data_IF_185734344737
#
_entry.id   IF_185734344737
#
_cell.length_a   1.000
_cell.length_b   1.000
_cell.length_c   1.000
_cell.angle_alpha   90.00
_cell.angle_beta   90.00
_cell.angle_gamma   90.00
#
_symmetry.space_group_name_H-M   'P 1'
#
loop_
_entity.id
_entity.type
_entity.pdbx_description
1 polymer ?
#
# COMPACT_ATOMS: atom_id res chain seq x y z
N UNK A 1 -13.72 8.53 -50.92
CA UNK A 1 -13.69 7.23 -50.82
C UNK A 1 -12.27 6.61 -51.42
N UNK A 2 -11.94 6.69 -52.60
CA UNK A 2 -10.45 6.42 -53.56
C UNK A 2 -9.25 6.45 -52.47
N UNK A 3 -9.30 7.99 -51.75
CA UNK A 3 -7.84 8.44 -50.90
C UNK A 3 -7.59 7.16 -49.83
N UNK A 4 -8.65 6.40 -49.13
CA UNK A 4 -9.03 5.61 -47.69
C UNK A 4 -8.72 4.29 -48.24
N UNK A 5 -8.45 3.95 -49.46
CA UNK A 5 -8.29 2.69 -49.83
C UNK A 5 -6.44 2.80 -50.29
N UNK A 6 -6.18 3.82 -50.61
CA UNK A 6 -4.70 3.78 -51.37
C UNK A 6 -4.15 4.07 -50.15
N UNK A 7 -4.27 4.66 -48.81
CA UNK A 7 -2.87 5.26 -47.91
C UNK A 7 -4.16 4.84 -46.44
N UNK A 8 -4.15 2.96 -46.60
CA UNK A 8 -4.74 2.79 -45.32
C UNK A 8 -4.03 3.11 -44.01
N UNK A 9 -3.24 3.24 -44.22
CA UNK A 9 -1.89 4.01 -42.41
C UNK A 9 -2.05 5.51 -42.40
N UNK A 10 -1.96 6.07 -43.21
CA UNK A 10 -2.36 7.59 -43.33
C UNK A 10 -3.94 7.63 -43.25
N UNK A 11 -4.97 7.06 -43.78
CA UNK A 11 -6.42 7.66 -43.51
C UNK A 11 -6.78 6.82 -41.65
N UNK A 12 -5.84 5.84 -41.32
CA UNK A 12 -6.23 5.67 -39.65
C UNK A 12 -6.04 6.70 -38.68
N UNK A 13 -4.09 7.28 -39.15
CA UNK A 13 -3.59 8.20 -38.25
C UNK A 13 -4.69 9.41 -38.39
N UNK A 14 -5.58 9.99 -39.71
CA UNK A 14 -6.33 10.89 -39.61
C UNK A 14 -7.73 11.07 -38.61
N UNK A 15 -8.02 9.32 -39.08
CA UNK A 15 -9.45 8.78 -37.97
C UNK A 15 -8.87 9.02 -37.08
N UNK A 16 -7.71 9.15 -36.25
CA UNK A 16 -7.20 8.58 -34.81
C UNK A 16 -7.50 10.39 -34.42
N UNK A 17 -6.38 11.23 -35.16
CA UNK A 17 -6.76 12.84 -34.62
C UNK A 17 -7.91 13.68 -34.77
N UNK A 18 -8.88 12.95 -35.86
CA UNK A 18 -10.52 13.47 -35.79
C UNK A 18 -10.97 12.81 -34.42
N UNK A 19 -11.05 11.31 -34.22
CA UNK A 19 -11.44 10.89 -32.88
C UNK A 19 -10.86 11.87 -31.32
N UNK A 20 -9.88 12.20 -31.42
CA UNK A 20 -9.02 13.24 -30.36
C UNK A 20 -9.84 14.36 -30.39
N UNK A 21 -9.84 15.02 -31.26
CA UNK A 21 -10.22 16.41 -31.56
C UNK A 21 -11.50 16.21 -31.49
N UNK A 22 -12.86 15.31 -31.58
CA UNK A 22 -13.45 14.92 -30.95
C UNK A 22 -13.99 14.79 -29.42
N UNK A 23 -13.13 14.13 -28.85
CA UNK A 23 -12.93 13.47 -27.40
C UNK A 23 -12.51 15.24 -26.69
N UNK A 24 -11.92 15.95 -27.27
CA UNK A 24 -11.52 17.52 -26.90
C UNK A 24 -13.07 18.21 -26.52
N UNK A 25 -13.59 18.14 -27.82
CA UNK A 25 -15.02 18.58 -27.96
C UNK A 25 -16.58 18.36 -27.17
N UNK A 26 -16.07 17.26 -26.58
CA UNK A 26 -17.64 17.04 -26.21
C UNK A 26 -17.39 16.94 -24.29
N UNK A 27 -18.48 17.39 -23.81
CA UNK A 27 -18.04 17.28 -22.50
C UNK A 27 -18.32 16.73 -21.45
N UNK A 28 -19.07 15.33 -22.20
CA UNK A 28 -19.55 14.29 -21.50
C UNK A 28 -18.21 13.24 -21.10
N UNK A 29 -17.84 12.60 -19.69
CA UNK A 29 -16.73 12.08 -19.72
C UNK A 29 -16.47 10.66 -20.32
N UNK A 30 -17.79 9.80 -20.29
CA UNK A 30 -18.51 8.41 -20.57
C UNK A 30 -17.79 8.71 -21.70
N UNK A 31 -18.28 9.54 -22.54
CA UNK A 31 -17.91 9.37 -24.22
C UNK A 31 -16.61 9.78 -24.49
N UNK A 32 -15.81 10.73 -23.99
CA UNK A 32 -14.35 10.44 -23.94
C UNK A 32 -13.58 9.45 -23.63
N UNK A 33 -13.84 8.74 -22.69
CA UNK A 33 -13.43 7.34 -22.48
C UNK A 33 -13.41 6.31 -23.68
N UNK A 34 -14.93 6.45 -23.85
CA UNK A 34 -15.47 5.22 -25.37
C UNK A 34 -14.72 5.82 -26.45
N UNK A 35 -14.22 7.39 -26.59
CA UNK A 35 -13.58 7.80 -27.77
C UNK A 35 -11.88 7.71 -27.78
N UNK A 36 -11.35 7.46 -26.45
CA UNK A 36 -10.20 7.26 -26.43
C UNK A 36 -9.74 6.07 -26.33
N UNK A 37 -10.53 4.90 -25.98
CA UNK A 37 -10.52 3.50 -26.15
C UNK A 37 -10.18 3.40 -27.68
N UNK A 38 -11.59 3.42 -28.22
CA UNK A 38 -11.41 3.46 -30.16
C UNK A 38 -10.24 4.12 -30.67
N UNK A 39 -9.84 5.49 -30.33
CA UNK A 39 -8.54 5.82 -30.79
C UNK A 39 -7.13 5.14 -30.42
N UNK A 40 -7.67 4.55 -29.79
CA UNK A 40 -6.03 3.76 -29.22
C UNK A 40 -6.29 2.62 -29.38
N UNK A 41 -7.75 1.60 -30.22
CA UNK A 41 -7.57 0.53 -30.85
C UNK A 41 -6.91 0.86 -32.47
N UNK A 42 -7.80 1.97 -33.23
CA UNK A 42 -7.39 2.33 -34.34
C UNK A 42 -5.85 2.64 -34.23
N UNK A 43 -5.12 2.80 -33.54
CA UNK A 43 -3.93 3.63 -33.74
C UNK A 43 -3.13 2.08 -33.15
N UNK A 44 -3.58 1.32 -32.43
CA UNK A 44 -2.67 0.20 -32.00
C UNK A 44 -3.00 -1.14 -32.99
N UNK A 45 -3.49 -0.69 -34.38
CA UNK A 45 -3.53 -1.56 -35.86
C UNK A 45 -2.52 -1.01 -36.65
N UNK A 46 -1.89 0.94 -36.29
CA UNK A 46 -0.82 0.83 -36.95
C UNK A 46 0.50 0.24 -36.79
N UNK A 47 0.43 -0.88 -35.85
CA UNK A 47 1.65 -0.81 -34.95
C UNK A 47 1.87 -2.28 -35.42
N UNK A 48 3.06 -2.41 -36.14
CA UNK A 48 3.16 -4.14 -36.78
C UNK A 48 3.48 -5.06 -35.77
N UNK A 49 4.78 -4.60 -35.04
CA UNK A 49 4.75 -5.53 -33.47
C UNK A 49 4.37 -4.39 -32.53
N UNK A 50 4.67 -5.41 -31.20
CA UNK A 50 4.13 -4.43 -29.70
C UNK A 50 2.71 -4.02 -29.53
N UNK A 51 1.47 -4.29 -30.21
CA UNK A 51 0.16 -4.07 -30.14
C UNK A 51 0.03 -3.86 -28.90
N UNK A 52 0.25 -5.01 -28.02
CA UNK A 52 -0.36 -5.42 -26.57
C UNK A 52 0.94 -4.09 -25.57
N UNK A 53 2.15 -4.33 -25.81
CA UNK A 53 3.26 -3.43 -25.16
C UNK A 53 2.58 -2.12 -25.41
N UNK A 54 2.31 -1.54 -26.44
CA UNK A 54 1.56 -0.17 -26.55
C UNK A 54 -0.14 -0.08 -25.68
N UNK A 55 -1.07 -0.99 -25.48
CA UNK A 55 -1.66 -0.66 -24.57
C UNK A 55 -1.57 -0.64 -23.29
N UNK A 56 -0.50 -1.82 -22.98
CA UNK A 56 -0.07 -1.72 -21.36
C UNK A 56 0.39 -0.26 -20.84
N UNK A 57 1.34 0.43 -22.32
CA UNK A 57 2.00 1.53 -21.54
C UNK A 57 1.30 2.50 -21.62
N UNK A 58 -0.14 2.41 -22.53
CA UNK A 58 -0.98 3.44 -22.66
C UNK A 58 -1.61 3.44 -21.30
N UNK A 59 -2.45 2.06 -20.92
CA UNK A 59 -3.39 2.30 -19.90
C UNK A 59 -2.17 2.55 -18.61
N UNK A 60 -1.16 2.36 -18.24
CA UNK A 60 -0.51 2.55 -17.25
C UNK A 60 -0.38 4.18 -17.31
N UNK A 61 0.02 5.09 -18.10
CA UNK A 61 0.31 6.58 -18.82
C UNK A 61 -0.71 7.26 -18.82
N UNK A 62 -2.30 6.82 -18.57
CA UNK A 62 -3.56 7.46 -18.92
C UNK A 62 -4.24 7.23 -17.20
N UNK A 63 -4.02 6.73 -16.51
CA UNK A 63 -4.40 6.55 -14.71
C UNK A 63 -4.00 8.07 -14.37
N UNK A 64 -2.76 9.09 -14.54
CA UNK A 64 -2.43 9.57 -14.16
C UNK A 64 -3.26 11.43 -14.90
N UNK A 65 -4.20 11.35 -16.17
CA UNK A 65 -4.22 12.41 -16.88
C UNK A 65 -6.30 12.53 -16.21
N UNK A 66 -6.37 11.94 -15.26
CA UNK A 66 -8.15 12.15 -14.95
C UNK A 66 -8.11 13.60 -14.29
N UNK A 67 -8.72 14.87 -14.53
CA UNK A 67 -8.71 15.74 -14.01
C UNK A 67 -8.56 15.93 -12.52
N UNK A 68 -7.67 16.74 -12.08
CA UNK A 68 -7.72 17.58 -10.42
C UNK A 68 -8.72 16.88 -9.58
N UNK A 69 -9.85 17.82 -9.45
CA UNK A 69 -10.87 17.57 -9.24
C UNK A 69 -12.03 16.84 -8.59
N UNK A 70 -12.16 15.87 -9.80
CA UNK A 70 -13.03 14.50 -10.47
C UNK A 70 -11.92 13.32 -9.72
N UNK A 71 -10.67 13.32 -9.46
CA UNK A 71 -9.84 12.49 -9.37
C UNK A 71 -9.82 12.04 -7.52
N UNK A 72 -10.34 12.93 -6.86
CA UNK A 72 -10.24 12.77 -5.28
C UNK A 72 -11.60 12.28 -5.01
N UNK A 73 -13.17 12.41 -6.24
CA UNK A 73 -13.88 12.22 -6.29
C UNK A 73 -14.01 10.42 -6.34
N UNK A 74 -13.78 10.34 -7.50
CA UNK A 74 -13.46 8.66 -8.34
C UNK A 74 -12.26 8.17 -7.42
N UNK A 75 -11.43 8.59 -7.23
CA UNK A 75 -10.64 8.03 -6.33
C UNK A 75 -10.76 7.35 -5.27
N UNK A 76 -11.72 8.02 -4.60
CA UNK A 76 -12.42 7.30 -3.07
C UNK A 76 -13.35 6.22 -3.50
N UNK A 77 -13.63 5.90 -5.05
CA UNK A 77 -14.01 4.98 -5.62
C UNK A 77 -12.96 3.71 -5.64
N UNK A 78 -11.63 4.31 -6.79
CA UNK A 78 -10.96 3.48 -6.64
C UNK A 78 -10.35 3.24 -5.17
N UNK A 79 -9.82 4.10 -4.70
CA UNK A 79 -9.76 3.08 -3.16
C UNK A 79 -10.94 2.42 -2.41
N UNK A 80 -12.13 2.34 -2.52
CA UNK A 80 -13.19 1.48 -2.61
C UNK A 80 -12.98 0.45 -3.17
N UNK A 81 -12.76 0.48 -4.61
CA UNK A 81 -12.24 -0.43 -5.44
C UNK A 81 -11.10 -1.20 -5.03
N UNK A 82 -9.84 -1.14 -4.32
CA UNK A 82 -8.70 -1.87 -3.98
C UNK A 82 -8.34 -1.77 -2.10
N UNK A 83 -9.32 -0.66 -1.55
CA UNK A 83 -9.77 -0.86 -0.11
C UNK A 83 -11.03 -1.66 0.30
N UNK A 84 -12.27 -1.78 -0.48
CA UNK A 84 -12.95 -3.14 -0.62
C UNK A 84 -12.56 -4.35 -1.62
N UNK A 85 -10.91 -4.20 -1.91
CA UNK A 85 -10.29 -5.77 -1.75
C UNK A 85 -10.67 -6.49 -0.80
N UNK A 86 -11.73 -6.42 -0.24
CA UNK A 86 -12.46 -8.03 0.32
C UNK A 86 -13.23 -8.53 -1.12
N UNK A 87 -11.71 -9.74 -1.26
CA UNK A 87 -11.83 -10.62 -2.17
C UNK A 87 -13.09 -11.00 -1.76
N UNK A 88 -13.50 -10.48 -3.24
CA UNK A 88 -14.70 -11.78 -3.38
C UNK A 88 -15.15 -13.24 -2.85
N UNK A 89 -15.59 -13.20 -2.03
CA UNK A 89 -16.26 -14.61 -1.16
C UNK A 89 -15.65 -15.84 -1.63
N UNK A 90 -14.36 -15.85 -1.55
CA UNK A 90 -13.49 -16.80 -1.82
C UNK A 90 -13.25 -17.32 0.12
N UNK A 91 -14.07 -18.39 0.27
CA UNK A 91 -13.64 -19.07 2.14
C UNK A 91 -12.77 -18.93 2.05
N UNK A 92 -12.30 -18.34 3.26
CA UNK A 92 -11.08 -18.24 3.76
C UNK A 92 -11.11 -19.19 5.24
N UNK A 93 -10.16 -20.11 4.55
CA UNK A 93 -9.82 -21.10 5.41
C UNK A 93 -8.57 -20.80 6.67
N UNK A 94 -9.79 -20.27 8.00
CA UNK A 94 -8.63 -20.15 8.92
C UNK A 94 -8.00 -21.25 9.90
N UNK A 95 -6.81 -21.50 9.74
CA UNK A 95 -6.51 -22.82 10.53
C UNK A 95 -5.95 -22.46 11.66
N UNK A 96 -6.57 -22.71 13.05
CA UNK A 96 -5.90 -22.18 14.25
C UNK A 96 -4.87 -23.36 14.70
N UNK A 97 -4.00 -22.14 15.52
CA UNK A 97 -2.82 -23.45 16.06
C UNK A 97 -2.89 -24.49 16.73
N UNK A 98 -2.22 -25.61 16.82
CA UNK A 98 -2.50 -26.95 17.40
C UNK A 98 -1.03 -27.31 17.59
N UNK A 99 0.07 -26.72 17.25
CA UNK A 99 1.65 -27.07 18.48
C UNK A 99 1.81 -25.55 18.75
N UNK A 100 2.93 -26.12 19.75
CA UNK A 100 3.60 -24.78 20.82
C UNK A 100 4.69 -24.88 20.87
N UNK A 101 5.94 -24.10 20.50
CA UNK A 101 7.23 -23.93 20.69
C UNK A 101 7.65 -23.17 21.71
N UNK A 102 8.61 -23.68 22.73
CA UNK A 102 9.51 -23.28 23.74
C UNK A 102 11.04 -23.72 23.77
N UNK A 103 11.58 -22.58 24.49
CA UNK A 103 11.44 -21.26 24.47
C UNK A 103 11.26 -20.65 23.02
N UNK A 104 10.72 -19.20 22.71
CA UNK A 104 10.58 -18.58 21.79
C UNK A 104 12.31 -18.17 21.76
N UNK A 105 12.44 -17.78 20.09
CA UNK A 105 13.89 -17.19 19.88
C UNK A 105 14.02 -15.31 19.89
N UNK A 106 15.05 -15.09 19.35
CA UNK A 106 14.62 -13.38 19.41
C UNK A 106 14.55 -13.21 18.32
N UNK A 107 15.32 -13.95 17.21
CA UNK A 107 14.73 -13.51 15.69
C UNK A 107 14.19 -15.06 15.19
N UNK A 108 12.76 -13.90 14.70
CA UNK A 108 11.30 -15.14 14.14
C UNK A 108 11.69 -14.45 12.93
N UNK A 109 11.35 -15.75 11.81
CA UNK A 109 11.04 -15.29 10.43
C UNK A 109 10.28 -15.68 9.84
N UNK A 110 8.98 -15.86 9.17
CA UNK A 110 8.00 -15.87 8.44
C UNK A 110 7.65 -15.86 6.98
N UNK A 111 7.58 -16.84 6.59
CA UNK A 111 7.59 -17.04 4.83
C UNK A 111 6.19 -17.63 4.66
N UNK A 112 5.38 -16.93 4.00
CA UNK A 112 4.03 -18.09 3.88
C UNK A 112 3.57 -17.50 2.03
N UNK A 113 4.06 -19.04 1.54
CA UNK A 113 3.93 -18.90 0.08
C UNK A 113 2.87 -19.24 -0.77
N UNK A 114 2.26 -19.37 -1.97
CA UNK A 114 1.25 -19.81 -3.07
C UNK A 114 -0.29 -18.89 -2.22
N UNK A 115 -0.28 -17.87 -2.47
CA UNK A 115 -1.25 -17.52 -1.82
C UNK A 115 -1.97 -16.99 -0.58
N UNK A 116 -1.07 -17.73 -0.12
CA UNK A 116 -2.01 -17.82 1.45
C UNK A 116 -1.86 -16.62 2.48
N UNK A 117 -2.20 -16.35 3.69
CA UNK A 117 -2.53 -15.76 4.56
C UNK A 117 -1.66 -16.24 5.61
N UNK A 118 -1.31 -14.95 6.52
CA UNK A 118 -1.01 -15.06 8.19
C UNK A 118 -1.40 -14.08 8.71
N UNK A 119 -1.83 -14.59 9.99
CA UNK A 119 -2.58 -13.70 10.89
C UNK A 119 -2.27 -13.82 11.94
N UNK A 120 -1.20 -12.96 13.02
CA UNK A 120 -0.39 -12.88 14.21
C UNK A 120 -1.20 -12.14 15.06
N UNK A 121 -1.20 -13.06 15.64
CA UNK A 121 -1.49 -11.97 17.26
C UNK A 121 -0.75 -12.33 18.22
N UNK A 122 -0.32 -10.90 18.63
CA UNK A 122 0.87 -10.94 20.17
C UNK A 122 -0.27 -11.19 21.29
N UNK A 123 0.25 -11.91 21.81
CA UNK A 123 0.30 -12.34 23.31
C UNK A 123 1.52 -12.59 23.86
N UNK A 124 0.40 -12.31 25.32
CA UNK A 124 1.79 -12.24 26.86
C UNK A 124 2.40 -13.97 26.81
N UNK A 125 3.89 -13.60 26.85
CA UNK A 125 4.93 -15.35 27.25
C UNK A 125 5.63 -14.84 26.39
N UNK A 126 6.71 -16.06 26.36
CA UNK A 126 7.86 -16.49 25.65
C UNK A 126 7.40 -17.87 24.79
N UNK A 127 6.65 -17.99 24.21
CA UNK A 127 6.25 -19.27 23.51
C UNK A 127 5.80 -18.70 21.66
N UNK A 128 5.49 -19.39 20.85
CA UNK A 128 5.27 -19.62 19.81
C UNK A 128 4.04 -20.65 19.87
N UNK A 129 2.81 -20.35 19.33
CA UNK A 129 1.91 -21.42 18.93
C UNK A 129 1.43 -20.96 17.30
N UNK A 130 1.52 -22.62 16.41
CA UNK A 130 1.57 -22.11 14.78
C UNK A 130 0.71 -23.50 14.32
N UNK A 131 -0.02 -23.77 13.40
CA UNK A 131 -0.50 -24.65 12.80
C UNK A 131 0.08 -25.87 12.79
N UNK A 132 -0.14 -27.18 12.57
CA UNK A 132 0.67 -28.29 12.47
C UNK A 132 1.10 -28.35 10.69
N UNK A 133 0.36 -27.71 9.88
CA UNK A 133 0.53 -27.55 8.20
C UNK A 133 1.85 -26.96 8.34
N UNK A 134 2.22 -26.01 9.52
CA UNK A 134 2.98 -24.98 8.56
C UNK A 134 4.80 -26.20 9.41
N UNK A 135 5.61 -25.71 8.58
CA UNK A 135 6.88 -26.49 9.65
C UNK A 135 7.76 -25.10 10.10
N UNK A 136 8.13 -25.80 11.17
CA UNK A 136 9.08 -24.99 12.13
C UNK A 136 10.24 -25.72 11.87
N UNK A 137 11.43 -24.33 11.34
CA UNK A 137 12.68 -24.73 11.97
C UNK A 137 13.32 -23.95 12.75
N UNK A 138 14.36 -24.73 13.96
CA UNK A 138 15.01 -24.34 14.68
C UNK A 138 16.69 -23.99 14.10
N UNK A 139 17.52 -23.16 13.90
CA UNK A 139 18.76 -22.72 13.51
C UNK A 139 19.62 -21.88 14.27
N UNK A 140 20.37 -21.91 15.16
CA UNK A 140 21.25 -20.84 15.72
C UNK A 140 20.70 -19.51 16.71
N UNK A 141 19.47 -19.78 16.86
CA UNK A 141 18.27 -18.94 17.59
C UNK A 141 17.62 -18.21 16.94
N UNK A 142 17.31 -18.62 15.52
CA UNK A 142 16.42 -18.36 14.91
C UNK A 142 14.60 -19.43 14.59
N UNK A 143 13.55 -18.76 14.64
CA UNK A 143 12.75 -19.53 14.21
C UNK A 143 12.51 -19.33 12.95
N UNK A 144 12.13 -20.39 12.08
CA UNK A 144 11.65 -20.18 10.94
C UNK A 144 10.53 -21.19 10.48
N UNK A 145 9.33 -20.15 9.83
CA UNK A 145 8.32 -20.97 9.66
C UNK A 145 7.96 -20.56 8.43
N UNK A 146 7.51 -21.62 7.98
CA UNK A 146 6.94 -21.62 6.42
C UNK A 146 5.68 -22.76 6.27
N UNK A 147 5.51 -22.38 5.04
CA UNK A 147 3.89 -23.60 4.72
C UNK A 147 4.78 -24.67 3.75
N UNK A 148 4.30 -25.86 4.05
CA UNK A 148 4.58 -26.91 2.95
C UNK A 148 3.53 -27.03 1.84
N UNK A 149 4.14 -27.35 0.46
CA UNK A 149 3.36 -27.57 -0.94
C UNK A 149 2.40 -26.27 -1.12
N UNK A 150 1.53 -27.12 -2.18
CA UNK A 150 0.67 -26.23 -2.99
C UNK A 150 -0.66 -26.28 -2.20
N UNK A 151 -0.87 -24.91 -1.48
CA UNK A 151 -2.51 -24.94 -1.31
C UNK A 151 -3.51 -24.40 -2.60
N UNK A 152 -4.23 -24.96 -2.57
CA UNK A 152 -5.09 -24.43 -4.03
C UNK A 152 -5.96 -23.84 -3.53
N UNK A 153 -6.48 -23.27 -2.02
CA UNK A 153 -7.14 -22.69 -1.58
C UNK A 153 -6.71 -20.98 -1.42
N UNK A 154 -7.40 -20.69 -0.66
CA UNK A 154 -6.72 -19.53 0.06
C UNK A 154 -7.04 -19.54 1.78
N UNK A 155 -5.55 -20.28 2.31
CA UNK A 155 -5.55 -20.22 3.71
C UNK A 155 -5.04 -19.19 4.64
N UNK A 156 -5.51 -18.95 5.86
CA UNK A 156 -5.02 -18.09 6.73
C UNK A 156 -4.51 -19.07 7.94
N UNK A 157 -3.63 -18.82 7.96
CA UNK A 157 -2.70 -19.11 9.42
C UNK A 157 -2.23 -18.30 10.57
N UNK A 158 -3.38 -19.01 11.57
CA UNK A 158 -2.90 -17.97 13.09
C UNK A 158 -2.03 -18.21 13.81
N UNK A 159 -0.63 -17.70 13.82
CA UNK A 159 -0.07 -17.50 14.73
C UNK A 159 0.67 -17.09 15.91
N UNK A 160 0.54 -17.15 17.10
CA UNK A 160 0.07 -16.66 18.57
C UNK A 160 1.75 -16.43 18.64
N UNK A 161 2.12 -15.17 18.65
CA UNK A 161 3.42 -15.34 19.46
C UNK A 161 4.03 -14.34 20.24
N UNK A 162 4.34 -15.10 21.38
CA UNK A 162 4.56 -14.56 22.85
C UNK A 162 5.69 -13.25 22.95
N UNK A 163 5.57 -12.23 23.65
CA UNK A 163 6.34 -10.65 23.09
C UNK A 163 7.38 -10.72 23.94
N UNK A 164 7.68 -12.20 25.09
CA UNK A 164 9.21 -11.54 25.91
C UNK A 164 9.69 -12.31 25.00
N UNK A 165 11.14 -11.85 24.99
CA UNK A 165 12.53 -12.14 24.34
C UNK A 165 12.64 -11.78 22.85
N UNK A 166 11.65 -11.67 22.12
CA UNK A 166 11.59 -11.66 20.85
C UNK A 166 11.85 -10.40 20.08
N UNK A 167 12.87 -10.06 19.52
CA UNK A 167 13.37 -8.79 18.95
C UNK A 167 13.15 -8.62 17.41
N UNK A 168 13.46 -9.34 16.79
CA UNK A 168 13.35 -9.34 15.52
C UNK A 168 12.30 -10.37 14.32
N UNK A 169 11.14 -9.50 13.85
CA UNK A 169 10.12 -10.28 13.73
C UNK A 169 10.13 -9.80 11.96
N UNK A 170 10.19 -10.98 11.04
CA UNK A 170 10.00 -10.69 9.29
C UNK A 170 8.87 -11.81 9.07
N UNK A 171 8.30 -11.10 8.20
CA UNK A 171 7.17 -11.93 7.83
C UNK A 171 6.80 -11.72 6.47
N UNK A 172 6.80 -12.33 5.38
CA UNK A 172 6.45 -12.44 3.86
C UNK A 172 5.39 -13.24 3.79
N UNK A 173 4.28 -12.75 3.42
CA UNK A 173 3.16 -13.38 2.72
C UNK A 173 2.47 -12.97 1.67
N UNK A 174 1.66 -13.03 1.04
CA UNK A 174 0.41 -12.73 0.39
C UNK A 174 -0.29 -11.93 1.65
N UNK A 175 -0.93 -11.83 2.19
CA UNK A 175 -1.58 -11.32 3.18
C UNK A 175 -0.99 -11.73 4.13
N UNK A 176 -0.92 -10.49 5.62
CA UNK A 176 -0.61 -10.39 6.28
C UNK A 176 -1.92 -9.75 7.34
N UNK A 177 -2.31 -10.24 8.50
CA UNK A 177 -2.82 -9.74 9.48
C UNK A 177 -2.22 -9.44 10.65
N UNK A 178 -2.23 -8.31 11.60
CA UNK A 178 -1.29 -7.84 12.68
C UNK A 178 -2.15 -7.48 13.56
N UNK A 179 -2.37 -8.12 14.56
CA UNK A 179 -3.25 -7.82 16.00
C UNK A 179 -2.30 -7.88 17.18
N UNK A 180 -2.70 -7.05 18.61
CA UNK A 180 -2.15 -7.28 19.37
C UNK A 180 -1.00 -6.24 19.92
N UNK A 181 -0.24 -6.04 20.96
CA UNK A 181 0.91 -5.47 21.57
C UNK A 181 2.38 -6.05 21.00
N UNK A 182 3.11 -5.27 20.55
CA UNK A 182 4.73 -5.67 20.85
C UNK A 182 5.75 -4.63 20.99
N UNK A 183 6.55 -5.18 21.48
CA UNK A 183 7.78 -4.56 22.20
C UNK A 183 9.11 -4.71 20.71
N UNK A 184 9.33 -4.78 20.10
CA UNK A 184 10.25 -5.15 19.12
C UNK A 184 11.53 -4.20 18.74
N UNK A 185 13.15 -5.03 18.61
CA UNK A 185 13.92 -3.91 17.67
C UNK A 185 13.68 -3.94 16.60
N UNK A 186 13.17 -4.51 15.70
CA UNK A 186 13.02 -4.66 14.03
C UNK A 186 11.62 -5.43 13.84
N UNK A 187 10.51 -4.57 13.04
CA UNK A 187 9.34 -5.20 12.34
C UNK A 187 9.43 -5.02 10.77
N UNK A 188 9.78 -6.31 10.65
CA UNK A 188 9.56 -6.12 8.77
C UNK A 188 8.25 -7.14 8.31
N UNK A 189 7.63 -6.60 7.25
CA UNK A 189 6.28 -6.96 6.75
C UNK A 189 6.58 -6.51 5.14
N UNK A 190 6.19 -7.55 4.30
CA UNK A 190 6.38 -7.86 2.98
C UNK A 190 5.28 -8.34 2.84
N UNK A 191 4.08 -7.93 2.14
CA UNK A 191 3.34 -8.75 1.29
C UNK A 191 2.41 -7.83 0.51
N UNK A 192 1.40 -8.71 0.00
CA UNK A 192 0.55 -8.05 -1.42
C UNK A 192 -0.91 -7.17 -0.31
N UNK A 193 -0.99 -8.05 0.43
CA UNK A 193 -2.34 -7.05 1.33
C UNK A 193 -1.51 -7.12 3.03
N UNK A 194 -1.54 -6.20 3.52
CA UNK A 194 -0.77 -6.10 4.77
C UNK A 194 -1.83 -5.37 5.64
N UNK A 195 -2.54 -5.79 6.55
CA UNK A 195 -3.76 -5.07 7.39
C UNK A 195 -3.39 -5.31 9.22
N UNK A 196 -3.01 -3.79 9.65
CA UNK A 196 -2.73 -3.65 11.01
C UNK A 196 -3.51 -2.92 11.50
N UNK A 197 -4.61 -3.59 12.47
CA UNK A 197 -5.52 -3.28 12.86
C UNK A 197 -5.53 -3.69 14.61
N UNK A 198 -6.19 -2.78 15.72
CA UNK A 198 -6.13 -3.33 17.04
C UNK A 198 -4.72 -3.54 17.39
N UNK A 199 -3.86 -2.74 17.07
CA UNK A 199 -2.66 -2.86 17.48
C UNK A 199 -1.78 -1.89 18.41
N UNK A 200 -1.18 -1.80 18.96
CA UNK A 200 -0.10 -1.23 19.52
C UNK A 200 1.55 -1.55 19.37
N UNK A 201 1.84 -0.84 18.23
CA UNK A 201 3.89 -1.53 18.23
C UNK A 201 4.87 -0.63 18.48
N UNK A 202 5.78 -0.90 18.97
CA UNK A 202 6.86 -0.60 19.54
C UNK A 202 8.30 -1.24 19.09
N UNK A 203 8.64 -0.49 18.00
CA UNK A 203 9.73 -0.88 17.04
C UNK A 203 10.76 0.15 16.91
N UNK A 204 11.93 -0.19 17.55
CA UNK A 204 13.27 1.09 17.09
C UNK A 204 13.22 0.72 15.14
N UNK A 205 12.90 0.14 14.38
CA UNK A 205 12.99 -0.24 13.21
C UNK A 205 11.39 -1.08 12.77
N UNK A 206 10.84 -0.34 12.02
CA UNK A 206 9.67 -0.72 11.45
C UNK A 206 9.32 -0.50 9.96
N UNK A 207 9.32 -1.98 9.33
CA UNK A 207 9.44 -1.38 7.73
C UNK A 207 8.34 -2.32 7.12
N UNK A 208 7.60 -1.83 6.32
CA UNK A 208 6.46 -2.44 6.14
C UNK A 208 6.29 -1.86 4.38
N UNK A 209 6.34 -2.98 3.60
CA UNK A 209 6.29 -2.71 1.92
C UNK A 209 4.96 -4.04 1.75
N UNK A 210 4.25 -3.38 0.19
CA UNK A 210 3.45 -4.03 0.00
C UNK A 210 2.49 -3.60 -1.14
N UNK A 211 1.26 -3.80 -2.10
CA UNK A 211 0.86 -3.44 -2.56
C UNK A 211 -0.32 -2.40 -1.77
N UNK A 212 -1.33 -3.03 -0.86
CA UNK A 212 -2.26 -2.79 -0.34
C UNK A 212 -1.57 -2.42 1.19
N UNK A 213 -1.56 -1.53 1.80
CA UNK A 213 -1.28 -1.30 3.39
C UNK A 213 -2.43 -0.27 3.82
N UNK A 214 -2.89 -1.16 5.31
CA UNK A 214 -3.83 -0.70 5.52
C UNK A 214 -2.84 -0.90 7.55
N UNK A 215 -2.90 0.48 7.76
CA UNK A 215 -2.37 0.82 9.14
C UNK A 215 -3.45 1.45 9.92
N UNK A 216 -3.65 1.27 11.16
CA UNK A 216 -4.51 1.91 12.05
C UNK A 216 -3.60 1.94 13.19
N UNK A 217 -4.24 2.83 13.95
CA UNK A 217 -3.83 2.78 15.77
C UNK A 217 -2.58 3.27 16.11
N UNK A 218 -1.90 2.99 16.91
CA UNK A 218 -0.12 3.77 17.95
C UNK A 218 0.50 2.74 17.39
N UNK A 219 1.87 3.73 16.66
CA UNK A 219 3.05 2.95 16.15
C UNK A 219 4.24 4.18 16.62
N UNK A 220 4.82 3.69 17.59
CA UNK A 220 6.46 4.10 18.13
C UNK A 220 7.48 3.77 17.91
N UNK A 221 8.61 4.58 17.76
CA UNK A 221 9.82 4.02 17.63
C UNK A 221 11.00 5.12 17.05
N UNK A 222 11.66 4.31 16.58
CA UNK A 222 13.05 5.75 15.91
C UNK A 222 12.90 5.75 14.58
N UNK A 223 12.46 4.45 13.49
CA UNK A 223 12.65 4.56 12.32
C UNK A 223 11.30 3.96 11.87
N UNK A 224 10.25 4.36 11.05
CA UNK A 224 9.28 4.15 10.19
C UNK A 224 9.40 4.25 8.83
N UNK A 225 9.10 3.12 8.11
CA UNK A 225 9.57 2.92 6.55
C UNK A 225 8.56 2.44 6.21
N UNK A 226 7.41 3.14 4.83
CA UNK A 226 6.38 2.48 4.64
C UNK A 226 6.48 2.63 2.95
N UNK A 227 6.53 1.49 2.17
CA UNK A 227 6.75 1.54 0.74
C UNK A 227 5.23 0.78 -0.11
N UNK A 228 4.50 1.56 -0.65
CA UNK A 228 3.76 0.61 -1.43
C UNK A 228 2.96 1.15 -2.49
N UNK A 229 1.91 0.24 -3.48
CA UNK A 229 1.23 1.09 -4.26
C UNK A 229 -0.11 1.95 -3.71
N UNK A 230 -0.77 1.06 -3.01
CA UNK A 230 -1.90 2.24 -1.76
C UNK A 230 -1.79 1.60 -0.50
N UNK A 231 -1.60 3.08 0.06
CA UNK A 231 -1.59 3.46 1.50
C UNK A 231 -3.26 4.06 2.26
N UNK A 232 -3.16 3.20 3.27
CA UNK A 232 -4.11 3.70 3.88
C UNK A 232 -3.91 3.61 5.57
N UNK A 233 -3.70 5.05 5.98
CA UNK A 233 -2.80 4.97 7.33
C UNK A 233 -3.89 6.11 8.25
N UNK A 234 -4.23 5.74 9.52
CA UNK A 234 -5.37 6.38 10.44
C UNK A 234 -4.44 5.82 11.91
N UNK A 235 -4.31 6.46 12.60
CA UNK A 235 -3.81 6.77 14.10
C UNK A 235 -2.51 7.71 14.70
N UNK A 236 -1.56 7.20 15.70
CA UNK A 236 -0.79 7.39 15.96
C UNK A 236 0.66 7.25 15.38
N UNK A 237 1.61 7.86 15.03
CA UNK A 237 2.45 7.70 14.30
C UNK A 237 3.83 8.61 15.39
N UNK A 238 4.53 7.54 16.40
CA UNK A 238 5.58 8.57 17.34
C UNK A 238 6.94 8.21 16.98
N UNK A 239 7.76 8.49 15.79
CA UNK A 239 8.58 7.73 15.49
C UNK A 239 9.45 9.04 15.49
N UNK A 240 11.25 8.89 15.54
CA UNK A 240 11.87 10.05 15.23
C UNK A 240 12.17 10.69 13.97
N UNK A 241 11.96 9.73 13.01
CA UNK A 241 12.04 9.59 11.19
C UNK A 241 10.69 8.43 10.98
N UNK A 242 9.45 9.48 9.95
CA UNK A 242 8.75 8.36 9.22
C UNK A 242 9.26 8.51 7.78
N UNK A 243 9.02 7.27 6.90
CA UNK A 243 9.25 7.91 5.19
C UNK A 243 8.13 7.21 5.07
N UNK A 244 7.40 7.40 3.69
CA UNK A 244 5.97 6.91 3.47
C UNK A 244 6.45 7.36 1.86
N UNK A 245 6.60 6.34 1.21
CA UNK A 245 6.38 6.37 -0.06
C UNK A 245 6.03 5.69 -1.12
N UNK A 246 4.86 6.15 -1.94
CA UNK A 246 3.55 5.41 -2.86
C UNK A 246 3.02 5.92 -3.65
N UNK A 247 2.12 4.82 -4.42
CA UNK A 247 1.97 5.58 -5.72
C UNK A 247 0.26 6.22 -5.21
N UNK A 248 -0.42 5.78 -4.10
CA UNK A 248 -1.55 6.17 -3.68
C UNK A 248 -1.16 6.27 -2.34
N UNK A 249 -1.96 7.48 -1.47
CA UNK A 249 -1.39 7.59 -0.40
C UNK A 249 -2.62 8.25 0.30
N UNK A 250 -3.35 7.38 1.13
CA UNK A 250 -4.41 8.49 2.30
C UNK A 250 -4.08 7.87 3.54
N UNK A 251 -3.63 9.33 4.25
CA UNK A 251 -3.60 9.43 5.68
C UNK A 251 -4.07 10.01 6.59
N UNK A 252 -4.47 10.15 7.93
CA UNK A 252 -4.83 10.64 8.99
C UNK A 252 -4.06 10.46 10.16
N UNK A 253 -2.48 11.03 9.97
CA UNK A 253 -1.43 10.75 11.25
C UNK A 253 -1.73 11.84 11.99
N UNK A 254 -1.44 11.39 13.39
CA UNK A 254 -1.35 12.28 14.46
C UNK A 254 0.21 11.95 14.95
N UNK A 255 0.66 13.14 14.67
CA UNK A 255 2.31 12.70 14.59
C UNK A 255 2.70 13.51 16.44
N UNK A 256 3.56 12.21 16.70
CA UNK A 256 3.84 11.97 18.33
C UNK A 256 5.12 13.33 18.34
N UNK A 257 5.21 13.37 19.78
CA UNK A 257 6.48 14.11 20.20
C UNK A 257 7.68 13.51 20.05
N UNK A 258 8.11 12.54 19.91
CA UNK A 258 9.66 11.89 19.52
C UNK A 258 9.69 12.54 17.71
N UNK A 259 9.25 12.69 16.89
CA UNK A 259 9.12 13.16 15.90
C UNK A 259 10.17 14.27 15.27
N UNK A 260 11.09 14.17 14.54
CA UNK A 260 11.99 15.20 14.09
C UNK A 260 11.84 15.48 12.65
N UNK A 261 11.63 14.25 11.87
CA UNK A 261 11.10 14.60 10.38
C UNK A 261 10.33 13.49 9.91
N UNK A 262 9.04 13.77 9.26
CA UNK A 262 8.03 13.07 8.49
C UNK A 262 8.50 13.61 6.77
N UNK A 263 8.59 12.67 6.27
CA UNK A 263 9.02 12.66 4.28
C UNK A 263 7.92 11.51 3.81
N UNK A 264 7.20 12.54 2.93
CA UNK A 264 5.85 11.62 2.34
C UNK A 264 6.19 12.09 0.96
N UNK A 265 6.71 10.67 0.18
CA UNK A 265 6.58 11.02 -1.44
C UNK A 265 5.38 10.11 -2.05
N UNK A 266 5.01 10.64 -3.23
CA UNK A 266 4.11 10.07 -4.28
C UNK A 266 3.36 10.62 -4.91
N UNK A 267 2.47 9.75 -5.85
CA UNK A 267 2.11 10.24 -7.26
C UNK A 267 0.73 11.07 -6.85
N UNK A 268 -0.17 10.32 -5.84
CA UNK A 268 -1.53 11.06 -5.21
C UNK A 268 -1.43 10.93 -3.65
N UNK A 269 -1.49 11.99 -3.51
CA UNK A 269 -1.46 12.21 -1.67
C UNK A 269 -2.70 12.89 -0.93
N UNK A 270 -3.52 12.58 -0.29
CA UNK A 270 -4.99 12.94 0.52
C UNK A 270 -4.36 12.26 1.87
N UNK A 271 -3.16 13.48 2.38
CA UNK A 271 -3.42 13.53 4.29
C UNK A 271 -3.84 14.51 5.11
N UNK A 272 -4.23 13.91 6.24
CA UNK A 272 -4.62 15.12 7.21
C UNK A 272 -3.00 14.47 8.18
N UNK A 273 -2.53 15.58 9.02
CA UNK A 273 -1.48 15.89 9.14
C UNK A 273 -1.86 16.47 10.66
N UNK A 274 -1.83 16.08 11.64
CA UNK A 274 -1.92 16.28 13.21
C UNK A 274 -0.40 16.42 14.13
N UNK A 275 -0.03 17.52 14.23
CA UNK A 275 0.99 17.69 15.23
C UNK A 275 0.58 17.19 16.56
N UNK A 276 1.03 16.32 17.25
CA UNK A 276 0.32 16.70 18.87
C UNK A 276 1.20 17.31 20.58
N UNK A 277 2.80 18.12 19.54
CA UNK A 277 3.50 18.50 19.98
C UNK A 277 4.40 19.34 19.73
N UNK A 278 4.29 20.83 20.29
CA UNK A 278 5.25 22.08 19.79
C UNK A 278 6.64 21.92 19.51
N UNK A 279 7.31 20.80 19.47
CA UNK A 279 8.72 20.75 19.43
C UNK A 279 8.74 20.94 17.82
N UNK A 280 9.90 21.98 17.47
CA UNK A 280 10.59 21.84 15.78
C UNK A 280 10.77 20.36 15.22
N UNK A 281 9.96 20.33 13.87
CA UNK A 281 9.56 19.31 13.30
C UNK A 281 9.64 19.62 11.52
N UNK A 282 10.37 18.77 10.81
CA UNK A 282 10.38 18.88 9.66
C UNK A 282 9.36 18.19 8.77
N UNK A 283 8.31 18.61 7.83
CA UNK A 283 7.27 17.61 6.70
C UNK A 283 7.91 18.21 5.40
N UNK A 284 8.57 16.92 5.19
CA UNK A 284 8.36 17.07 3.89
C UNK A 284 7.66 16.23 3.03
N UNK A 285 6.71 16.96 1.95
CA UNK A 285 5.66 16.02 1.16
C UNK A 285 5.59 16.51 -0.76
N UNK A 286 6.61 15.53 -1.42
CA UNK A 286 6.62 15.60 -2.87
C UNK A 286 5.37 14.30 -3.72
N UNK A 287 4.59 15.33 -4.18
CA UNK A 287 3.28 14.27 -5.39
C UNK A 287 3.18 14.92 -6.37
N UNK A 288 2.44 15.11 -7.22
CA UNK A 288 1.91 14.95 -8.16
C UNK A 288 0.47 15.44 -8.24
N UNK A 289 -0.22 15.09 -6.89
CA UNK A 289 -1.45 15.41 -6.81
C UNK A 289 -2.26 15.13 -5.19
N UNK A 290 -3.54 16.19 -5.63
CA UNK A 290 -3.74 15.23 -4.15
C UNK A 290 -4.12 16.78 -3.30
N UNK A 291 -4.57 16.25 -1.69
CA UNK A 291 -5.29 17.83 -0.95
C UNK A 291 -4.03 17.33 0.27
N UNK A 292 -3.20 18.02 0.82
CA UNK A 292 -2.53 17.45 2.67
C UNK A 292 -3.36 19.08 3.51
N UNK A 293 -4.17 18.37 4.55
CA UNK A 293 -4.44 19.35 5.41
C UNK A 293 -3.54 18.98 6.52
N UNK A 294 -2.69 20.50 7.37
CA UNK A 294 -1.45 20.31 8.88
C UNK A 294 -2.49 21.15 9.39
N UNK A 295 -2.36 20.36 10.62
CA UNK A 295 -3.02 21.08 11.82
C UNK A 295 -1.99 21.80 12.82
N UNK A 296 -2.18 21.85 13.57
CA UNK A 296 -1.32 22.48 15.23
C UNK A 296 0.46 22.29 14.59
N UNK A 297 0.71 23.00 13.70
CA UNK A 297 1.90 23.27 12.29
C UNK A 297 2.61 24.40 13.28
N UNK A 298 2.34 25.06 14.23
CA UNK A 298 3.43 26.49 14.52
C UNK A 298 4.43 26.11 14.73
N UNK A 299 5.19 25.38 15.25
CA UNK A 299 6.45 24.48 15.26
C UNK A 299 6.90 23.82 13.87
N UNK A 300 6.51 23.51 13.24
CA UNK A 300 6.82 22.80 12.32
C UNK A 300 7.19 23.78 11.15
N UNK A 301 8.54 22.97 10.32
CA UNK A 301 8.92 23.61 8.90
C UNK A 301 8.26 22.53 7.86
N UNK A 302 7.46 23.35 7.25
CA UNK A 302 6.61 22.36 5.90
C UNK A 302 6.92 23.00 4.68
N UNK A 303 7.21 22.03 4.06
CA UNK A 303 7.34 22.00 2.75
C UNK A 303 6.60 21.33 1.88
N UNK A 304 5.71 21.38 1.02
CA UNK A 304 4.90 20.43 0.42
C UNK A 304 5.08 20.85 -1.07
N UNK A 305 5.19 20.05 -2.17
CA UNK A 305 5.50 20.10 -3.17
C UNK A 305 4.63 19.06 -4.23
N UNK A 306 3.58 20.14 -5.33
CA UNK A 306 2.42 18.89 -6.24
C UNK A 306 1.07 19.12 -5.18
N UNK A 307 0.94 18.63 -4.19
CA UNK A 307 -0.40 18.50 -3.64
C UNK A 307 -0.98 20.32 -3.03
N UNK A 308 -2.37 20.28 -2.39
CA UNK A 308 -2.91 21.50 -2.81
C UNK A 308 -2.62 21.31 -0.92
N UNK A 309 -2.34 22.05 -0.27
CA UNK A 309 -1.58 22.60 1.16
C UNK A 309 -3.22 22.93 1.82
N UNK A 310 -3.59 22.84 2.95
CA UNK A 310 -4.59 23.18 3.62
C UNK A 310 -4.13 23.45 5.27
N UNK A 311 -3.89 24.66 5.71
CA UNK A 311 -3.45 25.17 7.20
C UNK A 311 -4.47 24.96 8.01
N UNK A 312 -4.52 24.47 8.93
CA UNK A 312 -5.07 24.47 10.38
C UNK A 312 -4.53 25.47 11.61
N UNK A 313 -4.93 26.36 12.57
CA UNK A 313 -4.79 26.51 13.35
C UNK A 313 -5.04 25.49 14.17
#
# INVERSE_FOLDING_TARGET
>A
MKFFHNYPTFSKLILVLVIGLLSFLIPLWSIKIILFIVGLFIFSTILKKGKIVFFILVFIFSIPFISIKRFSDNFFEFYNFFGNFEVSSNEKYIIQPDKKQFPIYNDITIDIKNQNGVIIEFVDGDSIEFPSKLNLTTDNKKIEINNYGHFSKNYYFVIKIGTKGVKNLKISATKIEINGKAKLDNLILNGTAINMKNCSIESEYLHVSGTAINLSDFFRGHYAYIDGTALNFSGTFDFQQIKIDGTSININLNIGKLNKETIIDGTAINATINFLSDNPKILNIDGTSGTVKVKNYESATINVDGPKIILEK
#
